data_IF_730976478591
#
_entry.id   IF_730976478591
#
_cell.length_a   1.000
_cell.length_b   1.000
_cell.length_c   1.000
_cell.angle_alpha   90.00
_cell.angle_beta   90.00
_cell.angle_gamma   90.00
#
_symmetry.space_group_name_H-M   'P 1'
#
loop_
_entity.id
_entity.type
_entity.pdbx_description
1 polymer ?
#
# COMPACT_ATOMS: atom_id res chain seq x y z
N UNK A 1 -22.50 -34.33 -16.47
CA UNK A 1 -21.65 -33.94 -18.11
C UNK A 1 -19.85 -33.52 -17.63
N UNK A 2 -18.78 -34.46 -18.37
CA UNK A 2 -17.85 -33.84 -17.43
C UNK A 2 -17.08 -33.60 -18.95
N UNK A 3 -16.65 -32.15 -19.07
CA UNK A 3 -15.96 -31.84 -20.45
C UNK A 3 -14.74 -31.70 -19.93
N UNK A 4 -13.48 -32.27 -20.49
CA UNK A 4 -11.97 -32.63 -20.26
C UNK A 4 -11.50 -32.49 -21.54
N UNK A 5 -10.07 -31.67 -21.26
CA UNK A 5 -8.96 -31.97 -22.59
C UNK A 5 -8.08 -33.02 -21.99
N UNK A 6 -8.00 -33.74 -22.56
CA UNK A 6 -7.08 -35.09 -22.73
C UNK A 6 -5.67 -34.83 -22.87
N UNK A 7 -4.68 -35.12 -22.68
CA UNK A 7 -3.35 -34.55 -23.06
C UNK A 7 -2.65 -36.24 -23.57
N UNK A 8 -2.10 -36.62 -24.51
CA UNK A 8 -1.72 -37.78 -25.18
C UNK A 8 -0.10 -38.07 -24.39
N UNK A 9 0.10 -39.05 -24.91
CA UNK A 9 1.64 -39.85 -24.03
C UNK A 9 2.91 -38.77 -25.30
N UNK A 10 3.32 -38.56 -23.83
CA UNK A 10 4.88 -37.67 -23.87
C UNK A 10 4.39 -35.92 -23.78
N UNK A 11 3.32 -35.77 -23.03
CA UNK A 11 3.13 -34.77 -22.59
C UNK A 11 2.62 -35.17 -21.05
N UNK A 12 3.35 -34.41 -20.22
CA UNK A 12 2.76 -34.61 -18.43
C UNK A 12 2.32 -33.24 -17.93
N UNK A 13 1.54 -32.92 -16.76
CA UNK A 13 1.57 -31.75 -16.19
C UNK A 13 2.44 -30.86 -15.82
N UNK A 14 3.83 -31.38 -15.49
CA UNK A 14 5.62 -30.63 -15.45
C UNK A 14 5.51 -30.05 -16.63
N UNK A 15 4.94 -30.53 -17.72
CA UNK A 15 5.19 -29.96 -19.20
C UNK A 15 4.61 -28.51 -19.78
N UNK A 16 3.23 -28.44 -18.84
CA UNK A 16 2.37 -27.21 -19.37
C UNK A 16 2.60 -26.29 -18.24
N UNK A 17 2.36 -25.22 -18.87
CA UNK A 17 2.20 -23.49 -18.21
C UNK A 17 0.80 -23.44 -17.87
N UNK A 18 0.46 -22.76 -17.06
CA UNK A 18 -1.39 -22.14 -17.14
C UNK A 18 -1.02 -20.95 -16.70
N UNK A 19 -1.93 -20.21 -17.61
CA UNK A 19 -1.91 -19.36 -17.39
C UNK A 19 -3.39 -18.62 -17.53
N UNK A 20 -3.72 -17.24 -16.77
CA UNK A 20 -5.30 -16.27 -16.59
C UNK A 20 -4.65 -15.07 -17.84
N UNK A 21 -5.51 -14.86 -18.84
CA UNK A 21 -5.05 -14.05 -19.14
C UNK A 21 -6.80 -13.38 -19.22
N UNK A 22 -6.92 -12.48 -18.26
CA UNK A 22 -8.69 -11.67 -18.05
C UNK A 22 -9.55 -13.20 -17.94
N UNK A 23 -9.89 -13.29 -18.56
CA UNK A 23 -11.35 -14.28 -18.27
C UNK A 23 -10.84 -15.35 -18.38
N UNK A 24 -9.72 -15.83 -19.71
CA UNK A 24 -9.45 -17.08 -20.03
C UNK A 24 -8.38 -17.69 -19.85
N UNK A 25 -8.02 -19.21 -19.68
CA UNK A 25 -7.42 -19.87 -19.27
C UNK A 25 -6.69 -20.26 -20.87
N UNK A 26 -5.09 -20.08 -20.46
CA UNK A 26 -3.94 -20.70 -21.53
C UNK A 26 -3.22 -21.60 -21.03
N UNK A 27 -2.87 -22.93 -21.82
CA UNK A 27 -2.20 -23.67 -21.29
C UNK A 27 -0.81 -23.85 -22.30
N UNK A 28 0.02 -23.40 -22.28
CA UNK A 28 1.54 -23.32 -23.17
C UNK A 28 1.97 -24.53 -22.84
N UNK A 29 2.59 -25.64 -23.52
CA UNK A 29 3.43 -26.66 -23.84
C UNK A 29 4.87 -25.70 -23.26
N UNK A 30 6.00 -26.03 -22.90
CA UNK A 30 7.06 -25.92 -22.26
C UNK A 30 8.19 -25.93 -23.24
N UNK A 31 8.87 -24.61 -23.65
CA UNK A 31 9.91 -24.42 -24.88
C UNK A 31 9.34 -25.00 -26.24
N UNK A 32 7.74 -24.62 -26.16
CA UNK A 32 7.03 -24.64 -27.55
C UNK A 32 6.17 -23.17 -27.60
N UNK A 33 5.94 -22.86 -29.06
CA UNK A 33 5.01 -22.16 -29.63
C UNK A 33 3.42 -22.34 -29.20
N UNK A 34 3.09 -23.87 -29.04
CA UNK A 34 2.00 -24.53 -28.86
C UNK A 34 1.33 -23.80 -27.99
N UNK A 35 0.01 -23.80 -27.90
CA UNK A 35 -1.01 -23.05 -26.93
C UNK A 35 -2.46 -23.47 -27.22
N UNK A 36 -3.13 -23.66 -26.14
CA UNK A 36 -4.71 -23.84 -25.94
C UNK A 36 -5.00 -22.99 -25.00
N UNK A 37 -6.43 -21.96 -25.65
CA UNK A 37 -6.80 -21.22 -24.58
C UNK A 37 -8.22 -21.37 -24.42
N UNK A 38 -9.03 -21.64 -23.22
CA UNK A 38 -9.94 -21.91 -23.43
C UNK A 38 -11.03 -20.74 -23.03
N UNK A 39 -11.63 -20.30 -23.31
CA UNK A 39 -12.29 -19.00 -23.38
C UNK A 39 -12.98 -18.89 -22.56
N UNK A 40 -12.91 -17.68 -21.57
CA UNK A 40 -13.98 -17.18 -20.91
C UNK A 40 -14.09 -18.43 -19.39
N UNK A 41 -13.16 -19.04 -19.33
CA UNK A 41 -12.64 -19.92 -17.98
C UNK A 41 -13.11 -19.68 -16.23
N UNK A 42 -12.57 -18.53 -16.42
CA UNK A 42 -12.61 -17.59 -15.42
C UNK A 42 -13.96 -16.96 -15.26
N UNK A 43 -15.02 -16.77 -16.13
CA UNK A 43 -15.73 -16.21 -16.19
C UNK A 43 -16.44 -16.00 -14.47
N UNK A 44 -16.76 -15.73 -13.83
CA UNK A 44 -17.71 -15.49 -12.27
C UNK A 44 -16.97 -16.69 -11.46
N UNK A 45 -15.71 -16.62 -11.58
CA UNK A 45 -14.71 -17.64 -10.87
C UNK A 45 -14.57 -18.76 -11.35
N UNK A 46 -14.82 -18.84 -12.22
CA UNK A 46 -14.77 -20.37 -12.58
C UNK A 46 -16.56 -21.03 -12.31
N UNK A 47 -17.27 -20.95 -12.00
CA UNK A 47 -18.82 -21.37 -11.59
C UNK A 47 -19.61 -20.86 -12.73
N UNK A 48 -19.39 -19.98 -13.62
CA UNK A 48 -20.30 -19.90 -15.11
C UNK A 48 -20.30 -21.61 -16.07
N UNK A 49 -21.18 -21.39 -17.08
CA UNK A 49 -21.08 -22.54 -17.85
C UNK A 49 -20.09 -22.63 -19.39
N UNK A 50 -18.87 -21.67 -18.95
CA UNK A 50 -18.01 -21.49 -19.68
C UNK A 50 -17.28 -22.16 -19.45
N UNK A 51 -17.06 -23.50 -18.62
CA UNK A 51 -15.98 -24.14 -17.89
C UNK A 51 -15.96 -25.28 -18.00
N UNK A 52 -14.19 -25.70 -18.18
CA UNK A 52 -13.43 -27.00 -18.93
C UNK A 52 -13.36 -27.71 -17.33
N UNK A 53 -14.20 -28.99 -16.94
CA UNK A 53 -14.28 -29.41 -16.08
C UNK A 53 -13.29 -29.69 -15.55
N UNK A 54 -12.08 -30.97 -16.27
CA UNK A 54 -10.73 -31.62 -15.93
C UNK A 54 -9.96 -31.41 -17.23
N UNK A 55 -8.55 -31.06 -16.84
CA UNK A 55 -7.45 -31.37 -17.55
C UNK A 55 -7.09 -32.89 -17.32
N UNK A 56 -6.90 -33.49 -17.95
CA UNK A 56 -6.33 -35.27 -17.50
C UNK A 56 -4.72 -35.42 -18.60
N UNK A 57 -4.01 -36.39 -18.25
CA UNK A 57 -2.85 -36.86 -18.26
C UNK A 57 -3.28 -38.44 -18.30
N UNK A 58 -1.92 -38.60 -18.55
CA UNK A 58 -1.80 -40.15 -19.48
C UNK A 58 -1.84 -41.15 -18.25
N UNK A 59 -1.02 -40.58 -17.47
CA UNK A 59 -0.37 -41.09 -15.71
C UNK A 59 -1.36 -40.96 -15.04
N UNK A 60 -2.28 -40.58 -15.16
CA UNK A 60 -3.98 -40.55 -14.27
C UNK A 60 -4.24 -39.21 -13.71
N UNK A 61 -3.15 -38.29 -13.42
CA UNK A 61 -2.99 -36.96 -12.86
C UNK A 61 -4.28 -36.14 -13.65
N UNK A 62 -4.93 -35.51 -12.44
CA UNK A 62 -5.93 -34.66 -13.42
C UNK A 62 -6.07 -33.50 -12.21
N UNK A 63 -6.06 -32.46 -13.18
CA UNK A 63 -6.47 -30.36 -12.60
C UNK A 63 -7.90 -30.61 -13.14
N UNK A 64 -8.74 -30.32 -11.60
CA UNK A 64 -9.47 -29.73 -11.72
C UNK A 64 -9.74 -28.70 -11.55
N UNK A 65 -11.21 -28.19 -11.19
CA UNK A 65 -11.32 -26.29 -11.62
C UNK A 65 -10.45 -25.79 -10.00
N UNK A 66 -10.59 -26.15 -9.26
CA UNK A 66 -9.84 -26.10 -8.16
C UNK A 66 -8.56 -25.85 -8.02
N UNK A 67 -7.85 -27.06 -8.86
CA UNK A 67 -6.57 -26.76 -8.63
C UNK A 67 -5.97 -26.09 -9.84
N UNK A 68 -6.68 -25.85 -10.69
CA UNK A 68 -6.44 -24.92 -12.14
C UNK A 68 -6.37 -23.37 -11.08
N UNK A 69 -7.39 -23.48 -10.57
CA UNK A 69 -7.04 -21.70 -10.18
C UNK A 69 -6.46 -21.60 -9.17
N UNK A 70 -6.24 -22.54 -8.41
CA UNK A 70 -4.43 -22.01 -7.33
C UNK A 70 -3.35 -22.48 -8.84
N UNK A 71 -3.20 -23.08 -9.18
CA UNK A 71 -2.11 -22.99 -10.03
C UNK A 71 -2.10 -21.94 -10.89
N UNK A 72 -2.71 -21.07 -11.83
CA UNK A 72 -3.00 -19.96 -12.08
C UNK A 72 -2.23 -18.21 -10.96
N UNK A 73 -2.87 -18.60 -9.76
CA UNK A 73 -2.05 -17.39 -8.53
C UNK A 73 -0.89 -17.82 -8.69
N UNK A 74 -0.11 -18.54 -9.21
CA UNK A 74 1.40 -18.84 -8.73
C UNK A 74 2.29 -18.37 -9.14
N UNK A 75 2.74 -17.26 -9.07
CA UNK A 75 4.47 -16.06 -9.38
C UNK A 75 5.20 -17.47 -10.03
N UNK A 76 6.06 -16.69 -10.89
CA UNK A 76 7.30 -16.95 -11.67
C UNK A 76 8.56 -16.00 -10.71
N UNK A 77 9.45 -15.95 -11.49
CA UNK A 77 10.49 -15.30 -11.35
C UNK A 77 10.36 -14.02 -12.31
N UNK A 78 9.47 -13.93 -12.91
CA UNK A 78 9.30 -12.55 -13.40
C UNK A 78 8.02 -12.14 -13.65
N UNK A 79 7.94 -10.90 -14.36
CA UNK A 79 6.45 -10.16 -14.34
C UNK A 79 5.28 -10.87 -14.46
N UNK A 80 4.63 -11.05 -13.35
CA UNK A 80 3.01 -11.90 -13.38
C UNK A 80 1.52 -10.79 -13.80
N UNK A 81 1.11 -11.26 -13.58
CA UNK A 81 -0.05 -10.96 -13.62
C UNK A 81 -1.20 -11.79 -12.68
N UNK A 82 -1.75 -11.62 -11.45
CA UNK A 82 -2.16 -12.33 -10.44
C UNK A 82 -3.67 -11.82 -10.28
N UNK A 83 -4.59 -12.90 -10.12
CA UNK A 83 -5.85 -12.73 -9.74
C UNK A 83 -6.54 -13.51 -9.02
N UNK A 84 -7.38 -12.98 -7.82
CA UNK A 84 -7.74 -13.21 -6.63
C UNK A 84 -9.42 -13.83 -7.35
N UNK A 85 -10.39 -13.85 -6.77
CA UNK A 85 -11.36 -14.61 -6.99
C UNK A 85 -12.27 -13.18 -5.72
N UNK A 86 -13.53 -13.96 -5.99
CA UNK A 86 -14.57 -13.07 -5.10
C UNK A 86 -14.89 -13.45 -3.37
N UNK A 87 -13.34 -13.75 -3.21
CA UNK A 87 -13.72 -14.74 -1.37
C UNK A 87 -12.10 -14.11 -1.13
N UNK A 88 -11.65 -13.98 -0.08
CA UNK A 88 -10.25 -13.77 0.97
C UNK A 88 -9.32 -14.78 0.09
N UNK A 89 -8.18 -14.24 -0.68
CA UNK A 89 -7.42 -14.58 -1.68
C UNK A 89 -5.98 -14.21 -0.67
N UNK A 90 -5.14 -14.76 -0.76
CA UNK A 90 -3.58 -14.57 -0.84
C UNK A 90 -2.68 -14.86 -1.31
N UNK A 91 -1.78 -13.67 -2.79
CA UNK A 91 -1.52 -13.50 -3.74
C UNK A 91 0.64 -13.29 -3.11
N UNK A 92 1.04 -13.23 -3.97
CA UNK A 92 2.29 -13.52 -3.55
C UNK A 92 3.09 -12.97 -5.19
N UNK A 93 4.01 -12.50 -5.45
CA UNK A 93 4.28 -12.01 -6.81
C UNK A 93 6.06 -11.98 -6.92
N UNK A 94 6.40 -12.28 -5.96
CA UNK A 94 7.95 -13.29 -5.64
C UNK A 94 9.21 -12.27 -6.51
N UNK A 95 9.11 -12.34 -7.69
CA UNK A 95 10.23 -11.42 -8.19
C UNK A 95 10.19 -11.18 -9.29
N UNK A 96 10.24 -9.66 -9.67
CA UNK A 96 9.57 -8.98 -11.04
C UNK A 96 8.88 -8.22 -10.77
N UNK A 97 8.47 -7.48 -11.80
CA UNK A 97 7.79 -6.30 -11.79
C UNK A 97 6.09 -6.89 -11.93
N UNK A 98 5.41 -7.20 -10.51
CA UNK A 98 4.27 -7.98 -10.87
C UNK A 98 2.72 -6.87 -10.57
N UNK A 99 1.91 -7.29 -11.27
CA UNK A 99 0.43 -7.06 -10.81
C UNK A 99 -0.47 -7.84 -10.30
N UNK A 100 -1.25 -7.70 -9.18
CA UNK A 100 -1.51 -8.23 -8.78
C UNK A 100 -3.62 -7.69 -8.39
N UNK A 101 -4.53 -8.70 -8.29
CA UNK A 101 -5.77 -7.81 -8.07
C UNK A 101 -6.60 -8.73 -7.06
N UNK A 102 -6.46 -8.49 -6.37
CA UNK A 102 -7.75 -8.80 -5.16
C UNK A 102 -9.24 -9.15 -5.39
N UNK A 103 -9.87 -8.10 -6.27
CA UNK A 103 -10.74 -8.45 -6.43
C UNK A 103 -12.19 -8.42 -5.02
N UNK A 104 -12.59 -8.75 -4.63
CA UNK A 104 -13.78 -9.20 -3.38
C UNK A 104 -13.34 -10.17 -2.38
N UNK A 105 -13.52 -9.79 -1.35
CA UNK A 105 -12.45 -10.22 -0.39
C UNK A 105 -12.06 -9.53 1.01
N UNK A 106 -11.60 -10.42 1.94
CA UNK A 106 -10.77 -9.39 2.64
C UNK A 106 -9.19 -10.13 1.99
N UNK A 107 -8.41 -9.48 1.43
CA UNK A 107 -7.15 -10.11 0.92
C UNK A 107 -5.49 -9.96 1.21
N UNK A 108 -5.19 -10.76 1.26
CA UNK A 108 -3.62 -10.82 1.68
C UNK A 108 -2.63 -10.67 0.30
N UNK A 109 -2.03 -9.25 -0.16
CA UNK A 109 -1.44 -9.22 -1.56
C UNK A 109 -0.10 -8.77 -0.93
N UNK A 110 1.17 -9.10 -1.65
CA UNK A 110 2.40 -9.37 -1.49
C UNK A 110 3.15 -9.24 -2.78
N UNK A 111 4.10 -8.05 -3.06
CA UNK A 111 4.61 -7.67 -4.20
C UNK A 111 5.44 -8.42 -4.14
N UNK A 112 6.52 -8.33 -2.91
CA UNK A 112 8.05 -9.02 -2.73
C UNK A 112 9.14 -8.49 -3.62
N UNK A 113 9.61 -8.36 -4.24
CA UNK A 113 11.16 -8.05 -4.85
C UNK A 113 10.26 -7.70 -6.81
N UNK A 114 10.27 -5.96 -6.62
CA UNK A 114 9.96 -5.19 -7.96
C UNK A 114 9.36 -4.26 -7.63
N UNK A 115 9.20 -3.55 -8.84
CA UNK A 115 8.07 -2.57 -8.93
C UNK A 115 6.85 -3.12 -9.10
N UNK A 116 6.01 -3.14 -8.06
CA UNK A 116 4.61 -3.68 -8.49
C UNK A 116 3.46 -2.76 -8.28
N UNK A 117 2.41 -3.52 -8.90
CA UNK A 117 1.12 -2.92 -8.34
C UNK A 117 0.36 -3.52 -8.13
N UNK A 118 -0.18 -3.06 -6.45
CA UNK A 118 -1.14 -4.01 -6.26
C UNK A 118 -2.84 -3.25 -6.16
N UNK A 119 -3.49 -3.81 -6.03
CA UNK A 119 -5.17 -3.62 -6.15
C UNK A 119 -6.14 -4.54 -5.49
N UNK A 120 -6.21 -4.09 -4.69
CA UNK A 120 -7.15 -4.82 -3.30
C UNK A 120 -8.51 -5.21 -3.55
N UNK A 121 -9.07 -4.38 -4.00
CA UNK A 121 -10.54 -4.22 -4.50
C UNK A 121 -11.82 -4.15 -3.67
N UNK A 122 -12.63 -5.11 -3.28
CA UNK A 122 -13.75 -4.81 -2.19
C UNK A 122 -13.52 -5.56 -1.54
N UNK A 123 -13.08 -5.04 -0.14
CA UNK A 123 -13.42 -5.58 1.34
C UNK A 123 -12.29 -5.18 1.91
N UNK A 124 -11.82 -5.55 3.18
CA UNK A 124 -11.38 -5.20 3.90
C UNK A 124 -9.27 -5.78 3.94
N UNK A 125 -8.74 -5.18 3.27
CA UNK A 125 -7.30 -5.85 2.01
C UNK A 125 -5.87 -5.70 2.90
N UNK A 126 -5.28 -6.41 2.79
CA UNK A 126 -3.35 -5.99 3.66
C UNK A 126 -2.61 -6.20 2.59
N UNK A 127 -2.30 -4.72 1.78
CA UNK A 127 -1.41 -4.60 0.62
C UNK A 127 0.03 -4.38 1.16
N UNK A 128 1.04 -5.48 0.82
CA UNK A 128 2.39 -5.40 1.08
C UNK A 128 3.19 -5.29 -0.13
N UNK A 129 4.04 -3.82 -0.34
CA UNK A 129 4.47 -4.19 -1.54
C UNK A 129 5.77 -4.66 -1.57
N UNK A 130 6.36 -4.14 -0.85
CA UNK A 130 8.21 -5.36 -0.39
C UNK A 130 8.98 -3.90 -0.90
N UNK A 131 9.86 -4.51 -1.94
CA UNK A 131 11.23 -3.68 -2.04
C UNK A 131 10.72 -3.50 -3.55
N UNK A 132 11.74 -1.74 -3.54
CA UNK A 132 11.46 -1.37 -5.01
C UNK A 132 9.98 -0.46 -4.92
N UNK A 133 10.51 0.25 -5.74
CA UNK A 133 9.15 1.62 -6.23
C UNK A 133 7.35 0.93 -6.47
N UNK A 134 6.60 0.94 -5.32
CA UNK A 134 5.32 0.19 -5.53
C UNK A 134 4.33 1.28 -5.72
N UNK A 135 3.22 0.71 -6.45
CA UNK A 135 1.92 1.27 -6.82
C UNK A 135 1.20 0.59 -5.45
N UNK A 136 0.45 0.95 -4.44
CA UNK A 136 -0.38 0.22 -4.15
C UNK A 136 -2.06 0.81 -4.17
N UNK A 137 -3.00 0.33 -3.92
CA UNK A 137 -4.85 0.92 -3.92
C UNK A 137 -5.01 0.07 -3.30
N UNK A 138 -5.82 0.54 -2.01
CA UNK A 138 -6.68 -0.47 -1.51
C UNK A 138 -8.29 -0.63 -2.00
N UNK A 139 -8.45 0.67 -2.08
CA UNK A 139 -9.69 0.75 -3.22
C UNK A 139 -10.68 1.15 -2.44
N UNK A 140 -12.23 0.23 -2.58
CA UNK A 140 -13.09 -0.17 -1.29
C UNK A 140 -13.12 -1.25 -0.18
N UNK A 141 -12.71 -0.15 0.92
CA UNK A 141 -12.89 -0.83 2.36
C UNK A 141 -11.70 -0.38 3.10
N UNK A 142 -11.73 -0.63 4.44
CA UNK A 142 -10.80 -0.50 5.34
C UNK A 142 -9.96 -1.05 5.63
N UNK A 143 -8.69 -0.75 4.75
CA UNK A 143 -7.22 -1.46 4.39
C UNK A 143 -6.22 -0.70 5.12
N UNK A 144 -5.28 -1.49 4.91
CA UNK A 144 -4.09 -1.67 5.36
C UNK A 144 -3.21 -1.85 4.09
N UNK A 145 -2.24 -1.05 4.62
CA UNK A 145 -1.25 -0.50 3.19
C UNK A 145 0.12 -0.22 3.50
N UNK A 146 1.03 -1.41 3.03
CA UNK A 146 2.30 -1.31 4.03
C UNK A 146 3.61 -1.10 2.41
N UNK A 147 4.39 0.20 2.04
CA UNK A 147 4.96 -0.09 0.82
C UNK A 147 6.33 -0.64 1.12
N UNK A 148 6.81 -0.35 2.70
CA UNK A 148 8.14 -1.14 3.09
C UNK A 148 9.43 -0.52 2.48
N UNK A 149 9.96 -0.72 1.49
CA UNK A 149 11.31 -0.34 1.31
C UNK A 149 10.92 -0.01 -0.72
N UNK A 150 11.01 1.33 -0.77
CA UNK A 150 10.92 1.82 -1.84
C UNK A 150 10.76 3.37 -1.76
N UNK A 151 9.94 4.04 -3.33
CA UNK A 151 9.55 5.49 -3.31
C UNK A 151 8.13 5.17 -3.32
N UNK A 152 6.96 4.62 -2.79
CA UNK A 152 6.00 3.99 -3.02
C UNK A 152 4.94 4.78 -3.12
N UNK A 153 3.99 4.38 -3.84
CA UNK A 153 2.81 5.40 -3.64
C UNK A 153 1.73 4.64 -3.29
N UNK A 154 0.72 4.82 -2.09
CA UNK A 154 0.06 4.30 -1.94
C UNK A 154 -1.24 5.47 -1.93
N UNK A 155 -2.63 4.44 -2.45
CA UNK A 155 -3.62 5.17 -2.65
C UNK A 155 -4.30 4.17 -1.51
N UNK A 156 -5.42 4.85 0.13
CA UNK A 156 -6.29 3.91 0.48
C UNK A 156 -7.27 3.68 -0.32
N UNK A 157 -8.30 4.75 -0.10
CA UNK A 157 -9.66 4.75 -1.06
C UNK A 157 -10.92 5.37 -0.38
N UNK A 158 -11.95 4.08 -0.19
CA UNK A 158 -12.67 4.65 0.33
C UNK A 158 -13.07 3.65 1.51
N UNK A 159 -12.62 4.29 2.68
CA UNK A 159 -12.98 3.50 4.20
C UNK A 159 -12.04 3.97 4.87
N UNK A 160 -12.25 3.65 6.31
CA UNK A 160 -11.01 3.97 6.85
C UNK A 160 -9.33 3.58 6.74
N UNK A 161 -8.95 4.01 6.18
CA UNK A 161 -7.17 3.16 5.93
C UNK A 161 -6.41 3.54 7.14
N UNK A 162 -5.44 2.24 6.70
CA UNK A 162 -3.91 2.47 7.71
C UNK A 162 -3.10 2.34 6.86
N UNK A 163 -2.19 3.67 6.10
CA UNK A 163 -1.24 3.76 5.05
C UNK A 163 0.14 3.64 5.92
N UNK A 164 0.86 2.91 5.30
CA UNK A 164 2.18 3.13 5.97
C UNK A 164 3.28 2.86 4.69
N UNK A 165 4.44 4.19 4.29
CA UNK A 165 5.18 4.31 3.27
C UNK A 165 6.33 3.41 3.75
N UNK A 166 7.32 3.24 4.80
CA UNK A 166 8.13 2.72 4.98
C UNK A 166 9.14 3.62 4.82
N UNK A 167 10.62 2.80 4.32
CA UNK A 167 11.67 3.78 3.72
C UNK A 167 11.83 4.10 2.52
N UNK A 168 12.08 5.39 1.99
CA UNK A 168 12.34 5.97 0.91
C UNK A 168 11.57 7.62 0.92
N UNK A 169 11.09 7.70 -0.10
CA UNK A 169 10.38 8.66 -0.09
C UNK A 169 9.18 8.71 -0.93
N UNK A 170 7.42 8.61 0.14
CA UNK A 170 6.31 8.01 -0.04
C UNK A 170 5.86 9.44 -0.25
N UNK A 171 4.34 8.81 -1.32
CA UNK A 171 3.12 9.25 -1.39
C UNK A 171 1.93 8.59 -0.99
N UNK A 172 1.75 9.10 -0.10
CA UNK A 172 0.51 8.94 0.72
C UNK A 172 -0.96 9.67 0.71
N UNK A 173 -1.92 9.07 0.24
CA UNK A 173 -2.72 9.51 -0.01
C UNK A 173 -4.47 8.61 0.41
N UNK A 174 -4.99 8.86 1.77
CA UNK A 174 -5.86 8.29 2.24
C UNK A 174 -7.31 7.97 1.17
N UNK A 175 -7.89 9.22 1.04
CA UNK A 175 -8.70 9.95 -0.11
C UNK A 175 -9.83 9.84 1.31
N UNK A 176 -11.00 8.74 1.32
CA UNK A 176 -12.23 9.10 1.70
C UNK A 176 -12.58 8.08 3.01
N UNK A 177 -12.11 8.82 4.24
CA UNK A 177 -12.66 7.92 5.25
C UNK A 177 -12.34 9.30 6.40
N UNK A 178 -11.53 8.21 8.05
CA UNK A 178 -10.96 8.74 8.40
C UNK A 178 -9.45 7.95 8.28
N UNK A 179 -8.69 8.47 8.34
CA UNK A 179 -7.29 8.17 7.41
C UNK A 179 -6.39 7.70 8.73
N UNK A 180 -5.14 6.98 8.51
CA UNK A 180 -4.21 6.79 9.10
C UNK A 180 -2.98 6.88 8.37
N UNK A 181 -2.10 7.51 8.72
CA UNK A 181 -0.76 7.81 8.68
C UNK A 181 0.40 7.67 9.21
N UNK A 182 1.11 6.69 9.02
CA UNK A 182 2.31 6.04 10.25
C UNK A 182 3.11 6.75 9.64
N UNK A 183 4.34 7.05 10.58
CA UNK A 183 5.95 7.79 9.86
C UNK A 183 6.87 7.32 11.08
N UNK A 184 7.87 6.26 10.85
CA UNK A 184 9.40 6.20 11.79
C UNK A 184 10.41 6.70 11.42
N UNK A 185 11.03 5.66 12.27
CA UNK A 185 12.45 6.85 11.93
C UNK A 185 13.50 6.31 11.02
N UNK A 186 13.96 6.47 9.98
CA UNK A 186 14.64 6.47 8.72
C UNK A 186 13.33 6.17 7.97
N UNK A 187 12.55 6.66 7.78
CA UNK A 187 11.76 6.08 6.67
C UNK A 187 11.74 7.52 5.54
N UNK A 188 12.54 8.63 5.45
CA UNK A 188 13.11 9.25 4.71
C UNK A 188 11.46 10.76 4.83
N UNK A 189 11.81 10.84 3.09
CA UNK A 189 10.70 12.46 2.84
C UNK A 189 9.46 12.24 2.29
N UNK A 190 9.00 12.03 3.57
CA UNK A 190 7.26 11.39 2.56
C UNK A 190 6.57 12.50 2.36
N UNK A 191 5.84 12.34 1.49
CA UNK A 191 4.14 13.67 1.01
C UNK A 191 2.98 13.01 1.36
N UNK A 192 2.36 13.60 2.04
CA UNK A 192 0.89 13.49 2.77
C UNK A 192 0.14 14.48 1.41
N UNK A 193 -1.13 13.87 0.87
CA UNK A 193 -2.08 14.56 0.25
C UNK A 193 -3.59 13.95 1.07
N UNK A 194 -3.58 15.03 2.09
CA UNK A 194 -4.65 14.64 3.28
C UNK A 194 -6.23 15.37 2.48
N UNK A 195 -6.46 15.56 0.94
CA UNK A 195 -7.27 16.11 0.34
C UNK A 195 -9.12 14.88 0.97
N UNK A 196 -9.88 15.58 1.83
CA UNK A 196 -11.29 15.30 1.54
C UNK A 196 -12.35 16.13 1.28
N UNK A 197 -13.01 15.78 1.21
CA UNK A 197 -14.82 16.31 0.65
C UNK A 197 -15.74 16.49 1.49
N UNK A 198 -15.05 15.35 2.55
CA UNK A 198 -16.01 14.87 3.65
C UNK A 198 -15.83 16.07 4.91
N UNK A 199 -17.46 16.06 5.49
CA UNK A 199 -17.35 17.70 6.62
C UNK A 199 -16.83 17.22 7.93
N UNK A 200 -16.65 15.63 7.97
CA UNK A 200 -15.93 15.11 9.18
C UNK A 200 -14.98 14.28 9.10
N UNK A 201 -14.15 14.00 8.42
CA UNK A 201 -13.27 13.30 8.16
C UNK A 201 -12.18 14.07 9.40
N UNK A 202 -11.53 12.97 10.21
CA UNK A 202 -10.68 13.15 11.14
C UNK A 202 -9.42 12.07 11.08
N UNK A 203 -8.93 12.51 10.35
CA UNK A 203 -7.67 12.23 9.62
C UNK A 203 -6.13 12.27 10.82
N UNK A 204 -5.73 11.33 10.67
CA UNK A 204 -4.46 10.99 12.11
C UNK A 204 -3.07 10.70 11.52
N UNK A 205 -2.44 11.50 11.48
CA UNK A 205 -0.59 11.24 11.78
C UNK A 205 -0.16 10.74 12.79
N UNK A 206 0.35 9.38 12.70
CA UNK A 206 0.08 8.83 14.08
C UNK A 206 2.47 8.38 13.93
N UNK A 207 2.99 9.43 14.53
CA UNK A 207 4.58 8.90 14.62
C UNK A 207 4.99 7.66 15.88
N UNK A 208 5.97 6.73 15.21
CA UNK A 208 5.92 5.40 15.66
C UNK A 208 7.66 5.21 16.34
N UNK A 209 8.21 4.05 16.62
CA UNK A 209 10.02 4.27 16.92
C UNK A 209 10.29 5.35 17.60
N UNK A 210 9.45 5.60 18.97
CA UNK A 210 10.39 6.92 19.94
C UNK A 210 10.17 7.89 19.52
N UNK A 211 9.78 8.39 18.23
CA UNK A 211 9.48 10.16 17.69
C UNK A 211 8.35 10.32 18.73
N UNK A 212 8.71 11.09 19.80
CA UNK A 212 8.50 11.70 20.61
C UNK A 212 8.25 13.36 20.18
N UNK A 213 7.15 14.14 21.07
CA UNK A 213 6.98 15.66 20.39
C UNK A 213 7.75 16.40 20.40
N UNK A 214 9.16 16.71 21.25
CA UNK A 214 10.12 17.13 20.86
C UNK A 214 10.95 17.28 19.93
N UNK A 215 10.43 15.69 19.29
CA UNK A 215 11.72 15.71 18.06
C UNK A 215 10.85 16.55 17.02
N UNK A 216 9.68 16.83 17.35
CA UNK A 216 9.43 17.33 15.75
C UNK A 216 9.15 18.85 15.79
N UNK A 217 9.33 19.42 14.29
CA UNK A 217 9.67 20.70 13.95
C UNK A 217 8.92 20.99 12.90
N UNK A 218 7.73 21.83 13.07
CA UNK A 218 6.60 22.42 12.44
C UNK A 218 7.14 23.49 11.57
N UNK A 219 7.46 23.30 10.27
CA UNK A 219 7.49 24.72 9.56
C UNK A 219 6.33 24.97 8.26
N UNK A 220 6.48 25.96 7.88
CA UNK A 220 4.98 26.54 6.21
C UNK A 220 6.41 26.96 5.07
N UNK A 221 5.68 25.81 4.29
CA UNK A 221 6.69 26.01 3.18
C UNK A 221 5.64 25.86 2.10
N UNK A 222 5.64 27.09 1.35
CA UNK A 222 4.67 27.51 0.38
C UNK A 222 3.49 27.63 1.24
N UNK A 223 2.57 26.52 0.70
CA UNK A 223 1.40 26.15 1.04
C UNK A 223 1.15 24.73 1.94
N UNK A 224 2.04 24.04 2.04
CA UNK A 224 2.48 23.08 2.51
C UNK A 224 2.95 23.31 4.18
N UNK A 225 2.36 21.67 5.06
CA UNK A 225 3.31 22.05 6.35
C UNK A 225 4.31 21.45 6.01
N UNK A 226 5.41 21.34 6.50
CA UNK A 226 6.60 20.70 7.01
C UNK A 226 6.55 19.82 7.85
N UNK A 227 6.96 19.28 8.41
CA UNK A 227 7.29 18.15 9.83
C UNK A 227 8.47 18.10 9.80
N UNK A 228 9.84 18.32 10.34
CA UNK A 228 11.16 17.98 10.11
C UNK A 228 11.47 16.94 11.30
N UNK A 229 12.19 15.73 11.14
CA UNK A 229 12.42 14.72 12.26
C UNK A 229 14.09 15.71 12.93
N UNK A 230 14.05 15.94 14.27
CA UNK A 230 15.00 16.99 15.14
C UNK A 230 16.46 15.93 14.34
N UNK A 231 17.57 15.88 14.23
CA UNK A 231 18.46 15.45 14.29
C UNK A 231 18.33 14.06 13.12
N UNK A 232 17.54 14.32 11.86
CA UNK A 232 17.55 13.13 11.11
C UNK A 232 17.33 13.96 9.65
N UNK A 233 16.84 13.08 8.89
CA UNK A 233 17.39 13.60 7.40
C UNK A 233 15.56 13.27 7.24
N UNK A 234 14.57 12.65 8.51
CA UNK A 234 13.43 12.42 8.11
C UNK A 234 12.32 13.80 7.86
N UNK A 235 11.54 13.79 6.99
CA UNK A 235 10.19 14.90 7.06
C UNK A 235 9.18 14.21 6.54
N UNK A 236 7.73 14.70 6.93
CA UNK A 236 6.91 14.83 5.94
C UNK A 236 5.98 15.79 5.84
N UNK A 237 5.65 15.97 4.89
CA UNK A 237 5.20 17.09 3.84
C UNK A 237 3.24 17.55 3.60
N UNK A 238 2.80 17.75 4.67
CA UNK A 238 1.18 17.81 4.15
C UNK A 238 0.97 18.86 3.18
N UNK A 239 0.53 18.33 2.47
CA UNK A 239 0.73 19.12 0.56
C UNK A 239 -0.86 19.61 1.75
N UNK A 240 -0.36 20.84 0.68
CA UNK A 240 -1.68 22.14 0.74
C UNK A 240 -2.48 22.53 1.82
N UNK A 241 -1.45 22.04 3.51
CA UNK A 241 -2.37 22.77 4.17
C UNK A 241 -2.70 23.76 5.14
N UNK A 242 -2.44 24.72 4.49
CA UNK A 242 -2.40 26.22 4.33
C UNK A 242 -3.57 26.71 2.98
N UNK A 243 -4.35 26.28 2.32
CA UNK A 243 -4.94 25.84 1.01
C UNK A 243 -6.45 26.24 1.66
N UNK A 244 -6.37 25.34 2.77
CA UNK A 244 -8.51 24.95 3.53
C UNK A 244 -8.43 24.11 4.15
N UNK A 245 -9.26 23.38 4.99
CA UNK A 245 -9.41 22.85 5.92
C UNK A 245 -9.28 21.16 5.17
N UNK A 246 -10.04 21.20 4.13
CA UNK A 246 -10.09 20.17 3.26
C UNK A 246 -8.56 19.19 2.83
N UNK A 247 -7.29 19.82 3.61
CA UNK A 247 -6.04 19.44 3.37
C UNK A 247 -5.42 19.40 4.46
N UNK A 248 -6.40 19.30 5.78
CA UNK A 248 -5.37 19.44 7.17
C UNK A 248 -5.62 17.95 8.15
N UNK A 249 -5.02 17.54 8.33
CA UNK A 249 -4.90 16.26 9.06
C UNK A 249 -5.45 17.07 10.37
N UNK A 250 -6.61 16.11 11.15
CA UNK A 250 -6.73 16.75 12.89
C UNK A 250 -6.42 16.10 13.77
N UNK A 251 -5.63 15.10 13.68
CA UNK A 251 -4.71 14.75 15.13
C UNK A 251 -3.59 14.68 14.49
N UNK A 252 -2.21 14.60 15.36
CA UNK A 252 -1.00 14.28 15.65
C UNK A 252 -0.90 13.38 16.75
N UNK A 253 -0.56 12.31 16.32
CA UNK A 253 -0.18 11.42 17.69
C UNK A 253 1.52 11.16 18.25
N UNK A 254 2.09 11.33 19.15
CA UNK A 254 3.62 11.29 19.20
C UNK A 254 3.74 9.67 19.91
N UNK A 255 4.92 8.72 19.47
CA UNK A 255 5.17 7.64 20.13
C UNK A 255 5.09 7.50 21.95
N UNK A 256 4.60 8.71 21.83
CA UNK A 256 4.64 8.52 24.41
C UNK A 256 3.22 8.78 23.90
N UNK A 257 2.35 8.90 23.01
CA UNK A 257 0.80 8.90 23.10
C UNK A 257 0.52 10.36 22.97
N UNK A 258 1.47 10.94 23.21
CA UNK A 258 0.84 12.54 23.15
C UNK A 258 0.25 13.21 21.97
N UNK A 259 -1.01 13.42 22.46
CA UNK A 259 -2.29 14.25 21.23
C UNK A 259 -1.72 15.61 20.64
N UNK A 260 -1.76 16.06 19.84
CA UNK A 260 -1.36 17.34 19.06
C UNK A 260 -2.99 17.96 18.10
N UNK A 261 -3.59 18.67 18.30
CA UNK A 261 -4.52 19.10 17.11
C UNK A 261 -4.04 19.91 16.43
N UNK A 262 -5.15 19.83 15.33
CA UNK A 262 -5.09 20.59 13.97
C UNK A 262 -5.17 22.29 14.42
N UNK A 263 -5.84 22.56 15.09
CA UNK A 263 -5.97 23.89 15.89
C UNK A 263 -4.98 24.50 16.66
N UNK A 264 -4.19 23.54 17.15
CA UNK A 264 -2.99 24.11 17.33
C UNK A 264 -1.61 24.06 16.82
N UNK A 265 -1.32 23.38 15.77
CA UNK A 265 -0.17 23.58 14.69
C UNK A 265 0.02 24.63 14.18
N UNK A 266 -0.26 25.81 14.05
CA UNK A 266 0.07 27.26 14.09
C UNK A 266 0.72 28.09 15.02
N UNK A 267 0.08 27.72 16.28
CA UNK A 267 0.85 28.44 17.59
C UNK A 267 2.73 27.36 17.59
N UNK A 268 2.67 26.36 17.02
CA UNK A 268 3.68 25.63 17.03
C UNK A 268 4.76 25.95 15.50
N UNK A 269 4.10 26.12 14.83
CA UNK A 269 4.43 26.85 13.27
C UNK A 269 5.37 28.13 13.53
N UNK A 270 4.71 29.28 14.54
CA UNK A 270 4.81 30.50 14.53
C UNK A 270 5.64 30.20 15.72
N UNK A 271 6.00 29.83 16.94
CA UNK A 271 6.60 29.59 18.04
C UNK A 271 8.15 29.20 17.23
N UNK A 272 7.99 27.88 16.44
CA UNK A 272 9.63 27.41 15.84
C UNK A 272 10.15 28.51 15.09
N UNK A 273 9.70 29.41 14.18
CA UNK A 273 9.78 30.10 13.28
C UNK A 273 10.70 31.45 13.85
N UNK A 274 10.12 31.93 15.05
CA UNK A 274 10.89 32.40 16.54
C UNK A 274 12.11 32.15 16.52
N UNK A 275 12.60 31.27 16.69
CA UNK A 275 14.62 30.65 16.77
C UNK A 275 15.12 31.32 15.87
N UNK A 276 14.49 31.33 14.47
CA UNK A 276 15.24 32.14 12.96
C UNK A 276 16.58 31.13 12.70
N UNK A 277 15.95 29.32 12.84
CA UNK A 277 16.70 28.18 12.32
C UNK A 277 15.85 27.99 11.06
N UNK A 278 16.45 27.81 10.22
CA UNK A 278 15.92 27.00 9.11
C UNK A 278 15.58 26.10 9.32
N UNK A 279 14.53 25.32 8.81
CA UNK A 279 13.42 24.44 8.30
C UNK A 279 15.64 22.94 8.42
N UNK A 280 15.07 21.58 8.94
CA UNK A 280 16.78 21.03 9.05
C UNK A 280 18.01 21.74 9.95
N UNK A 281 17.58 22.86 10.45
CA UNK A 281 18.95 23.62 10.91
C UNK A 281 18.53 23.48 12.34
N UNK A 282 17.94 22.44 12.99
CA UNK A 282 17.59 22.55 14.47
C UNK A 282 18.29 22.08 15.57
N UNK A 283 19.52 21.20 14.73
CA UNK A 283 20.68 20.45 15.16
C UNK A 283 21.61 22.15 15.68
N UNK A 284 21.34 23.14 14.87
CA UNK A 284 21.99 24.94 15.59
C UNK A 284 21.49 25.19 16.29
N UNK A 285 20.56 25.13 17.50
CA UNK A 285 19.81 25.54 17.92
C UNK A 285 20.84 25.94 19.16
N UNK A 286 20.85 26.25 20.30
CA UNK A 286 21.36 26.75 22.29
C UNK A 286 20.72 25.82 23.02
N UNK A 287 21.40 25.69 23.87
CA UNK A 287 20.95 24.90 24.58
C UNK A 287 19.55 25.51 25.61
N UNK A 288 19.84 26.87 25.64
CA UNK A 288 18.41 28.02 26.19
C UNK A 288 17.53 27.87 24.87
N UNK A 289 17.59 27.83 23.67
CA UNK A 289 16.72 27.97 23.22
C UNK A 289 15.70 26.26 22.76
N UNK A 290 16.48 25.44 22.58
CA UNK A 290 15.79 24.14 23.02
C UNK A 290 14.85 24.23 24.17
N UNK A 291 15.42 24.33 25.91
CA UNK A 291 14.44 24.54 26.40
C UNK A 291 13.44 25.26 26.89
N UNK A 292 13.57 26.66 25.67
CA UNK A 292 12.09 27.66 25.58
C UNK A 292 11.52 26.75 24.58
N UNK A 293 11.82 26.08 23.85
CA UNK A 293 10.98 25.58 22.97
C UNK A 293 10.09 23.99 23.44
N UNK A 294 10.60 23.20 24.04
CA UNK A 294 10.44 22.25 25.58
C UNK A 294 9.27 22.98 25.85
N UNK A 295 9.34 24.15 26.61
CA UNK A 295 7.91 24.81 27.07
C UNK A 295 6.64 24.86 26.13
N UNK A 296 7.43 25.34 25.05
CA UNK A 296 5.94 25.27 24.13
C UNK A 296 5.36 24.32 23.43
N UNK A 297 6.16 22.90 23.39
CA UNK A 297 5.65 21.47 22.56
C UNK A 297 5.03 21.39 23.86
N UNK A 298 5.33 21.35 25.33
CA UNK A 298 4.55 20.93 25.99
C UNK A 298 2.89 21.68 26.80
N UNK A 299 2.90 22.96 25.96
CA UNK A 299 1.84 23.70 26.53
C UNK A 299 0.78 23.29 24.93
N UNK A 300 1.37 22.56 24.48
CA UNK A 300 0.45 22.04 23.12
C UNK A 300 0.03 21.07 22.53
N UNK A 301 1.04 20.19 23.29
CA UNK A 301 0.60 18.56 23.22
C UNK A 301 -0.08 18.39 24.56
N UNK A 302 -0.99 17.24 24.15
CA UNK A 302 -1.72 16.84 25.69
C UNK A 302 -1.98 15.21 25.62
#
# INVERSE_FOLDING_TARGET
KVDAIEFGSGISANDILLNRDSDNLVLTLKNSTDRITVSSYFSQDATSNYRLEEIRFVDGQVLNIDTVKSLVQQATDGNDRLFGYAVADTLSGGLGNDSLYGYAGNDLLQGDEGNDTLYGGAGNDTLIGGADSDYLYGEDGDDRIEGNNGNDTLYGGAGEDTLIGGSGNDYLAGDAGNDIYQLGNGWGQDTINNYHTESNALDRLEFTDNITADKLWFSKSGNNLEINLIGASDKVSISNWYSGKNYQISQFTAADGKTLLESQVQNLVNAMSSFGVPAGGESEMTVEQRQQLEVIIAANWQ
#
